data_IF_838170502420
#
_entry.id   IF_838170502420
#
_cell.length_a   1.000
_cell.length_b   1.000
_cell.length_c   1.000
_cell.angle_alpha   90.00
_cell.angle_beta   90.00
_cell.angle_gamma   90.00
#
_symmetry.space_group_name_H-M   'P 1'
#
loop_
_entity.id
_entity.type
_entity.pdbx_description
1 polymer ?
#
# COMPACT_ATOMS: atom_id res chain seq x y z
N UNK A 1 -4.05 -16.90 -10.61
CA UNK A 1 -2.47 -16.76 -10.29
C UNK A 1 -2.34 -15.41 -9.91
N UNK A 2 -1.35 -14.82 -8.90
CA UNK A 2 -0.79 -13.51 -8.25
C UNK A 2 0.62 -13.84 -8.46
N UNK A 3 1.34 -13.20 -8.67
CA UNK A 3 2.77 -13.48 -8.35
C UNK A 3 3.29 -12.76 -7.20
N UNK A 4 2.42 -12.03 -6.40
CA UNK A 4 2.41 -11.24 -5.35
C UNK A 4 1.31 -10.89 -4.10
N UNK A 5 1.19 -11.86 -3.23
CA UNK A 5 0.13 -11.32 -1.69
C UNK A 5 1.10 -10.16 -1.16
N UNK A 6 0.32 -8.91 -1.27
CA UNK A 6 0.70 -8.45 -0.05
C UNK A 6 -0.31 -8.44 1.19
N UNK A 7 0.14 -8.42 2.62
CA UNK A 7 -0.70 -8.43 3.96
C UNK A 7 -1.01 -7.42 4.51
N UNK A 8 -2.31 -6.90 4.26
CA UNK A 8 -1.89 -4.91 4.43
C UNK A 8 -1.97 -4.27 3.81
N UNK A 9 -3.30 -3.50 3.61
CA UNK A 9 -4.18 -2.51 2.40
C UNK A 9 -3.58 -1.42 3.08
N UNK A 10 -3.34 -0.59 4.21
CA UNK A 10 -3.08 1.00 4.17
C UNK A 10 -1.64 1.50 3.79
N UNK A 11 -1.30 2.68 4.55
CA UNK A 11 -0.36 3.22 3.26
C UNK A 11 0.92 2.39 3.44
N UNK A 12 1.64 1.14 3.80
CA UNK A 12 2.73 0.59 3.06
C UNK A 12 2.94 -0.78 2.47
N UNK A 13 1.16 -1.21 3.11
CA UNK A 13 0.90 -2.21 1.52
C UNK A 13 0.60 -1.54 0.41
N UNK A 14 -0.22 -0.58 0.35
CA UNK A 14 -0.90 -0.09 -0.88
C UNK A 14 0.71 0.61 -1.95
N UNK A 15 1.18 1.25 -0.86
CA UNK A 15 2.61 1.63 -1.48
C UNK A 15 3.32 0.70 -2.25
N UNK A 16 3.61 -0.68 -1.61
CA UNK A 16 4.39 -1.66 -2.23
C UNK A 16 3.63 -2.55 -3.43
N UNK A 17 2.84 -2.24 -2.95
CA UNK A 17 1.64 -3.07 -3.97
C UNK A 17 1.82 -1.96 -5.14
N UNK A 18 1.12 -0.91 -5.19
CA UNK A 18 1.72 -0.07 -6.69
C UNK A 18 2.99 -0.23 -7.31
N UNK A 19 3.93 -0.04 -6.60
CA UNK A 19 5.52 -0.21 -6.67
C UNK A 19 5.44 -1.39 -7.18
N UNK A 20 5.38 -2.73 -6.93
CA UNK A 20 5.32 -3.95 -7.87
C UNK A 20 4.37 -3.92 -8.90
N UNK A 21 3.08 -3.40 -8.78
CA UNK A 21 2.37 -3.41 -9.78
C UNK A 21 2.76 -2.47 -11.10
N UNK A 22 3.31 -1.55 -10.74
CA UNK A 22 4.06 -0.43 -11.70
C UNK A 22 5.24 -1.40 -12.63
N UNK A 23 5.90 -2.21 -11.71
CA UNK A 23 6.86 -3.07 -12.25
C UNK A 23 6.48 -4.71 -13.44
N UNK A 24 4.94 -4.76 -13.02
CA UNK A 24 4.41 -5.34 -14.39
C UNK A 24 4.09 -6.35 -13.35
N UNK A 25 3.97 -6.89 -12.23
CA UNK A 25 3.35 -7.70 -11.27
C UNK A 25 2.07 -8.19 -11.37
N UNK A 26 1.58 -9.02 -11.16
CA UNK A 26 0.01 -9.43 -11.06
C UNK A 26 0.01 -9.58 -9.41
N UNK A 27 -0.85 -7.89 -8.65
CA UNK A 27 -0.37 -7.72 -7.10
C UNK A 27 -1.49 -8.44 -6.53
N UNK A 28 -1.82 -9.14 -5.60
CA UNK A 28 -3.19 -9.27 -4.60
C UNK A 28 -3.23 -8.79 -3.25
N UNK A 29 -3.83 -7.37 -2.87
CA UNK A 29 -3.46 -6.91 -1.61
C UNK A 29 -5.05 -7.67 -0.69
N UNK A 30 -4.24 -8.16 0.63
CA UNK A 30 -5.22 -8.61 1.37
C UNK A 30 -5.26 -7.86 2.77
N UNK A 31 -6.64 -7.42 3.25
CA UNK A 31 -6.37 -6.42 4.37
C UNK A 31 -7.46 -6.96 5.36
N UNK A 32 -7.47 -7.20 6.66
CA UNK A 32 -8.21 -7.57 8.22
C UNK A 32 -8.96 -6.42 8.13
N UNK A 33 -8.89 -5.74 7.97
CA UNK A 33 -9.70 -4.06 8.28
C UNK A 33 -10.75 -3.61 7.17
N UNK A 34 -12.04 -3.16 6.95
CA UNK A 34 -12.73 -2.86 6.21
C UNK A 34 -12.36 -1.24 6.27
N UNK A 35 -12.08 -1.32 4.47
CA UNK A 35 -11.38 0.51 4.14
C UNK A 35 -12.61 1.17 3.37
N UNK A 36 -12.95 2.31 3.87
CA UNK A 36 -12.07 2.95 4.48
C UNK A 36 -12.27 3.10 5.79
N UNK A 37 -11.28 2.85 7.00
CA UNK A 37 -11.36 3.01 8.45
C UNK A 37 -11.43 4.22 8.76
N UNK A 38 -12.33 4.37 9.98
CA UNK A 38 -12.38 5.26 10.68
C UNK A 38 -11.37 6.05 11.77
N UNK A 39 -10.12 5.16 11.99
CA UNK A 39 -8.68 5.48 12.65
C UNK A 39 -8.32 7.05 12.19
N UNK A 40 -8.83 8.04 12.79
CA UNK A 40 -8.70 9.43 12.66
C UNK A 40 -7.16 9.56 12.31
N UNK A 41 -6.42 9.39 12.52
CA UNK A 41 -4.67 9.74 12.34
C UNK A 41 -3.93 8.05 12.37
N UNK A 42 -3.61 8.36 10.97
CA UNK A 42 -2.45 7.55 10.90
C UNK A 42 -0.81 8.18 10.89
N UNK A 43 -0.15 7.85 11.92
CA UNK A 43 0.95 8.64 12.46
C UNK A 43 1.98 8.28 10.75
N UNK A 44 1.69 8.69 10.01
CA UNK A 44 2.20 8.68 8.65
C UNK A 44 2.73 9.94 8.49
N UNK A 45 4.18 9.65 8.09
CA UNK A 45 5.25 11.12 8.16
C UNK A 45 5.43 10.46 6.64
N UNK A 46 5.41 11.61 5.74
CA UNK A 46 5.97 11.43 4.13
C UNK A 46 6.69 12.58 4.32
N UNK A 47 8.12 11.94 4.50
CA UNK A 47 9.67 13.21 3.95
C UNK A 47 9.71 13.90 2.86
N UNK A 48 10.41 14.62 2.29
CA UNK A 48 10.06 15.30 0.72
C UNK A 48 10.61 14.42 -0.31
N UNK A 49 11.55 13.48 0.26
CA UNK A 49 12.57 12.61 -1.00
C UNK A 49 11.01 11.25 -1.11
N UNK A 50 10.39 11.40 -0.29
CA UNK A 50 9.10 10.10 -0.18
C UNK A 50 7.96 10.90 -1.07
N UNK A 51 7.90 12.18 -1.59
CA UNK A 51 6.65 12.93 -2.29
C UNK A 51 7.18 12.88 -3.64
N UNK A 52 8.39 12.88 -3.72
CA UNK A 52 8.89 13.10 -5.36
C UNK A 52 8.90 11.51 -5.77
N UNK A 53 8.32 10.61 -4.56
CA UNK A 53 8.22 8.67 -5.53
C UNK A 53 6.72 8.52 -6.06
N UNK A 54 5.92 9.25 -5.35
CA UNK A 54 4.30 9.07 -5.75
C UNK A 54 3.89 9.57 -7.09
#
# INVERSE_FOLDING_TARGET
>A
MYDVIVVGGRCAGAATALLLARHGHKVLIVDQAPLPSDVRLSTHLIWHAGVDLL
#
